data_IF_276548341242
#
_entry.id   IF_276548341242
#
_cell.length_a   1.000
_cell.length_b   1.000
_cell.length_c   1.000
_cell.angle_alpha   90.00
_cell.angle_beta   90.00
_cell.angle_gamma   90.00
#
_symmetry.space_group_name_H-M   'P 1'
#
loop_
_entity.id
_entity.type
_entity.pdbx_description
1 polymer ?
#
# COMPACT_ATOMS: atom_id res chain seq x y z
N UNK A 1 40.89 -37.80 -3.10
CA UNK A 1 39.82 -37.67 -2.48
C UNK A 1 38.90 -36.59 -3.38
N UNK A 2 38.10 -36.93 -4.30
CA UNK A 2 37.59 -35.92 -5.43
C UNK A 2 36.14 -35.30 -4.33
N UNK A 3 36.70 -33.81 -4.52
CA UNK A 3 35.13 -32.98 -3.92
C UNK A 3 33.90 -33.46 -5.12
N UNK A 4 33.25 -34.02 -4.38
CA UNK A 4 31.78 -34.42 -5.80
C UNK A 4 31.13 -33.11 -5.65
N UNK A 5 31.44 -31.95 -6.62
CA UNK A 5 30.75 -30.43 -6.82
C UNK A 5 29.31 -31.53 -7.49
N UNK A 6 28.42 -31.32 -6.42
CA UNK A 6 27.12 -31.53 -6.96
C UNK A 6 26.55 -30.75 -7.95
N UNK A 7 25.95 -31.35 -9.13
CA UNK A 7 25.64 -31.62 -10.39
C UNK A 7 24.47 -31.16 -10.57
N UNK A 8 23.85 -30.89 -9.37
CA UNK A 8 22.22 -31.26 -9.44
C UNK A 8 21.81 -29.47 -8.94
N UNK A 9 22.85 -28.26 -8.81
CA UNK A 9 22.44 -27.00 -8.80
C UNK A 9 22.08 -26.34 -9.99
N UNK A 10 20.67 -26.81 -9.88
CA UNK A 10 19.87 -25.54 -11.09
C UNK A 10 20.16 -24.53 -10.81
N UNK A 11 19.71 -23.98 -11.69
CA UNK A 11 19.79 -22.16 -11.62
C UNK A 11 18.94 -21.99 -10.36
N UNK A 12 19.04 -21.96 -9.50
CA UNK A 12 17.60 -21.39 -8.68
C UNK A 12 18.39 -19.99 -8.19
N UNK A 13 17.76 -18.85 -8.43
CA UNK A 13 17.91 -17.84 -8.06
C UNK A 13 18.17 -18.01 -6.96
N UNK A 14 19.29 -17.84 -5.54
CA UNK A 14 19.14 -17.94 -4.56
C UNK A 14 18.50 -16.59 -3.86
N UNK A 15 17.98 -15.94 -4.35
CA UNK A 15 17.51 -15.01 -4.02
C UNK A 15 15.88 -14.71 -4.42
N UNK A 16 15.24 -15.63 -5.55
CA UNK A 16 13.74 -15.63 -5.70
C UNK A 16 13.64 -16.70 -5.50
N UNK A 17 12.10 -17.38 -5.34
CA UNK A 17 11.35 -18.20 -5.29
C UNK A 17 9.80 -18.05 -5.67
N UNK A 18 9.57 -18.71 -6.83
CA UNK A 18 8.42 -18.50 -7.70
C UNK A 18 6.89 -19.69 -6.33
N UNK A 19 5.92 -19.15 -6.89
CA UNK A 19 4.64 -20.13 -6.34
C UNK A 19 3.64 -19.52 -7.00
N UNK A 20 2.60 -20.54 -7.32
CA UNK A 20 1.51 -20.24 -8.39
C UNK A 20 0.08 -20.74 -7.68
N UNK A 21 -0.49 -20.13 -7.70
CA UNK A 21 -2.12 -20.61 -7.58
C UNK A 21 -3.48 -20.78 -8.62
N UNK A 22 -3.43 -22.10 -8.70
CA UNK A 22 -4.62 -22.33 -9.77
C UNK A 22 -5.61 -21.99 -9.73
N UNK A 23 -6.76 -20.79 -10.67
CA UNK A 23 -7.90 -20.27 -10.38
C UNK A 23 -7.38 -19.12 -9.63
N UNK A 24 -6.10 -18.55 -9.63
CA UNK A 24 -6.40 -17.09 -9.08
C UNK A 24 -6.87 -16.97 -7.23
N UNK A 25 -6.42 -16.12 -6.87
CA UNK A 25 -6.18 -15.56 -5.67
C UNK A 25 -7.79 -15.96 -5.15
N UNK A 26 -7.84 -17.33 -4.33
CA UNK A 26 -9.40 -17.20 -3.25
C UNK A 26 -8.69 -18.01 -2.22
N UNK A 27 -9.56 -17.82 -1.09
CA UNK A 27 -9.28 -18.62 0.23
C UNK A 27 -9.57 -20.12 -0.01
N UNK A 28 -9.65 -20.59 -1.00
CA UNK A 28 -10.08 -22.10 -1.42
C UNK A 28 -9.68 -23.09 -2.18
N UNK A 29 -8.00 -21.99 -2.78
CA UNK A 29 -7.45 -22.35 -4.26
C UNK A 29 -6.20 -22.50 -3.50
N UNK A 30 -5.58 -23.86 -3.61
CA UNK A 30 -4.25 -23.48 -2.44
C UNK A 30 -2.88 -23.05 -3.11
N UNK A 31 -1.98 -22.69 -2.67
CA UNK A 31 -0.69 -21.72 -3.62
C UNK A 31 0.18 -23.12 -3.21
N UNK A 32 0.73 -23.31 -4.53
CA UNK A 32 1.74 -24.32 -4.90
C UNK A 32 3.23 -23.87 -5.01
N UNK A 33 4.04 -24.60 -4.53
CA UNK A 33 5.49 -24.05 -5.06
C UNK A 33 5.91 -24.36 -6.66
N UNK A 34 6.34 -23.79 -7.13
CA UNK A 34 6.83 -23.84 -9.14
C UNK A 34 8.04 -24.41 -9.06
N UNK A 35 8.96 -25.47 -7.80
CA UNK A 35 9.69 -25.82 -8.36
C UNK A 35 9.65 -27.56 -7.16
N UNK A 36 8.24 -27.94 -7.57
CA UNK A 36 8.38 -29.47 -6.88
C UNK A 36 7.97 -30.88 -8.10
N UNK A 37 8.63 -31.73 -7.82
CA UNK A 37 8.49 -32.75 -9.07
C UNK A 37 9.34 -32.91 -10.29
N UNK A 38 10.59 -32.04 -10.27
CA UNK A 38 11.35 -32.03 -11.75
C UNK A 38 10.79 -30.68 -12.83
N UNK A 39 9.56 -30.39 -11.97
CA UNK A 39 9.63 -29.09 -12.74
C UNK A 39 9.98 -27.72 -12.49
N UNK A 40 10.66 -26.52 -12.69
CA UNK A 40 10.82 -25.47 -12.57
C UNK A 40 10.50 -24.31 -13.36
N UNK A 41 9.52 -22.85 -12.54
CA UNK A 41 9.73 -22.06 -13.16
C UNK A 41 10.17 -20.86 -13.33
N UNK A 42 10.41 -20.26 -14.13
CA UNK A 42 11.34 -18.42 -14.11
C UNK A 42 10.86 -17.65 -15.21
N UNK A 43 10.51 -16.81 -14.54
CA UNK A 43 9.37 -15.46 -15.28
C UNK A 43 10.91 -14.76 -15.63
N UNK A 44 10.72 -14.08 -17.34
CA UNK A 44 11.82 -13.97 -17.67
C UNK A 44 11.53 -12.62 -17.70
N UNK A 45 10.56 -11.97 -18.39
CA UNK A 45 9.92 -10.41 -18.67
C UNK A 45 8.74 -10.24 -18.17
N UNK A 46 8.18 -9.24 -17.85
CA UNK A 46 7.10 -8.68 -17.35
C UNK A 46 7.59 -7.31 -17.65
N UNK A 47 6.38 -6.91 -18.83
CA UNK A 47 5.79 -5.47 -19.05
C UNK A 47 4.51 -5.03 -18.20
N UNK A 48 4.94 -3.73 -17.47
CA UNK A 48 3.77 -3.35 -16.91
C UNK A 48 3.56 -2.03 -17.37
N UNK A 49 2.49 -1.77 -18.77
CA UNK A 49 2.21 -0.46 -19.96
C UNK A 49 1.55 0.43 -18.50
N UNK A 50 1.78 1.98 -18.90
CA UNK A 50 1.94 3.03 -18.06
C UNK A 50 0.98 3.72 -18.55
N UNK A 51 0.13 3.44 -19.86
CA UNK A 51 -0.56 4.12 -20.46
C UNK A 51 0.48 4.79 -22.04
N UNK A 52 0.02 5.04 -22.97
CA UNK A 52 0.17 5.73 -24.19
C UNK A 52 -0.66 7.60 -23.94
N UNK A 53 0.66 8.45 -24.31
CA UNK A 53 0.52 9.75 -24.35
C UNK A 53 0.83 10.35 -26.25
N UNK A 54 -0.09 10.10 -26.71
CA UNK A 54 -0.17 10.60 -28.29
C UNK A 54 0.07 11.82 -28.28
N UNK A 55 0.37 12.76 -28.81
CA UNK A 55 0.45 14.34 -29.36
C UNK A 55 -0.61 14.61 -30.84
N UNK A 56 -1.70 15.40 -30.46
CA UNK A 56 -2.49 16.04 -31.70
C UNK A 56 -1.99 17.10 -32.35
N UNK A 57 -1.36 17.07 -33.32
CA UNK A 57 -0.67 17.88 -33.89
C UNK A 57 -1.48 17.91 -35.22
N UNK A 58 -1.47 19.68 -35.14
CA UNK A 58 -2.13 19.98 -36.93
C UNK A 58 -1.14 20.90 -37.72
N UNK A 59 -1.12 20.53 -39.16
CA UNK A 59 -0.17 21.91 -40.07
C UNK A 59 0.00 22.88 -39.10
N UNK A 60 1.19 23.90 -39.24
CA UNK A 60 1.28 25.10 -38.77
C UNK A 60 0.53 25.98 -40.11
N UNK A 61 -0.28 26.80 -39.91
CA UNK A 61 -0.93 27.77 -41.53
C UNK A 61 0.41 28.57 -41.84
N UNK A 62 1.26 28.54 -41.08
CA UNK A 62 2.13 29.95 -41.31
C UNK A 62 3.49 29.73 -41.83
N UNK A 63 3.51 28.32 -42.50
CA UNK A 63 5.16 27.46 -42.38
C UNK A 63 4.68 25.89 -43.11
N UNK A 64 4.85 25.91 -43.93
CA UNK A 64 4.49 24.45 -44.56
C UNK A 64 5.82 23.29 -44.49
N UNK A 65 4.63 22.18 -44.02
CA UNK A 65 5.78 21.14 -43.11
C UNK A 65 6.03 21.25 -41.84
N UNK A 66 5.57 22.37 -41.34
CA UNK A 66 5.91 22.62 -40.07
C UNK A 66 4.60 22.11 -38.88
N UNK A 67 4.68 21.65 -37.79
CA UNK A 67 3.56 20.95 -37.22
C UNK A 67 3.14 21.95 -35.77
N UNK A 68 2.30 21.94 -35.36
CA UNK A 68 1.79 22.57 -34.03
C UNK A 68 1.38 22.12 -32.71
N UNK A 69 1.40 21.24 -31.96
CA UNK A 69 0.89 20.65 -30.93
C UNK A 69 0.08 21.45 -30.57
N UNK A 70 -1.60 20.89 -30.71
CA UNK A 70 -2.61 21.40 -30.07
C UNK A 70 -3.02 20.82 -29.04
N UNK A 71 -2.75 19.54 -28.64
CA UNK A 71 -3.45 18.57 -27.87
C UNK A 71 -2.59 17.59 -27.51
N UNK A 72 -2.76 16.41 -26.60
CA UNK A 72 -2.69 15.53 -26.36
C UNK A 72 -3.85 14.44 -25.99
N UNK A 73 -3.65 12.97 -26.74
CA UNK A 73 -4.93 12.21 -26.05
C UNK A 73 -3.76 11.37 -25.15
N UNK A 74 -4.76 10.58 -24.23
CA UNK A 74 -4.26 9.70 -23.50
C UNK A 74 -5.13 8.25 -23.25
N UNK A 75 -4.39 7.32 -24.18
CA UNK A 75 -4.94 6.11 -23.88
C UNK A 75 -4.84 5.17 -22.58
N UNK A 76 -5.91 4.50 -22.41
CA UNK A 76 -5.68 3.75 -21.28
C UNK A 76 -4.93 2.82 -21.41
N UNK A 77 -4.46 2.13 -20.15
CA UNK A 77 -3.01 1.52 -19.77
C UNK A 77 -3.48 0.07 -20.59
N UNK A 78 -3.15 -0.11 -21.48
CA UNK A 78 -2.74 -1.79 -21.72
C UNK A 78 -2.68 -2.77 -20.47
N UNK A 79 -3.05 -4.05 -20.74
CA UNK A 79 -2.69 -5.18 -19.84
C UNK A 79 -1.23 -5.47 -19.39
N UNK A 80 -0.45 -5.72 -18.09
CA UNK A 80 0.40 -6.29 -18.17
C UNK A 80 0.69 -7.43 -18.82
N UNK A 81 2.29 -7.87 -19.57
CA UNK A 81 1.71 -9.01 -20.20
C UNK A 81 3.52 -9.58 -19.24
N UNK A 82 3.62 -10.62 -19.47
CA UNK A 82 4.71 -11.80 -18.92
C UNK A 82 5.23 -12.92 -19.69
N UNK A 83 6.21 -13.49 -19.33
CA UNK A 83 6.72 -13.91 -19.99
C UNK A 83 7.17 -15.34 -19.71
N UNK A 84 6.95 -16.54 -19.42
CA UNK A 84 7.27 -17.75 -18.15
C UNK A 84 7.65 -18.68 -19.27
N UNK A 85 9.28 -19.31 -18.27
CA UNK A 85 10.02 -19.87 -19.20
C UNK A 85 9.67 -21.20 -17.88
N UNK A 86 9.45 -22.22 -18.20
CA UNK A 86 9.01 -23.67 -17.26
C UNK A 86 10.22 -24.90 -18.11
N UNK A 87 11.01 -25.24 -17.17
CA UNK A 87 12.06 -25.89 -17.08
C UNK A 87 11.90 -27.16 -16.70
N UNK A 88 11.77 -28.10 -17.24
CA UNK A 88 11.39 -29.77 -17.29
C UNK A 88 12.65 -30.68 -17.37
N UNK A 89 12.60 -31.80 -15.86
CA UNK A 89 13.42 -32.66 -15.72
C UNK A 89 13.14 -33.65 -16.75
N UNK A 90 13.87 -34.55 -17.58
CA UNK A 90 12.96 -35.38 -18.18
C UNK A 90 12.76 -37.24 -17.73
N UNK A 91 12.02 -37.21 -18.53
CA UNK A 91 10.75 -38.12 -17.93
C UNK A 91 9.82 -38.52 -16.87
N UNK A 92 9.40 -36.84 -16.18
CA UNK A 92 8.10 -36.29 -15.97
C UNK A 92 7.26 -35.59 -16.85
N UNK A 93 5.95 -35.25 -16.19
CA UNK A 93 4.80 -34.91 -16.82
C UNK A 93 4.57 -33.83 -16.82
N UNK A 94 5.09 -32.86 -17.84
CA UNK A 94 4.77 -30.88 -17.64
C UNK A 94 3.13 -30.94 -17.28
N UNK A 95 2.67 -31.15 -15.81
CA UNK A 95 1.15 -31.12 -15.71
C UNK A 95 1.08 -29.41 -15.35
N UNK A 96 1.84 -28.60 -14.64
CA UNK A 96 1.50 -27.15 -14.73
C UNK A 96 1.61 -26.32 -15.97
N UNK A 97 2.30 -26.84 -17.41
CA UNK A 97 2.27 -26.54 -18.77
C UNK A 97 0.51 -26.71 -19.09
N UNK A 98 0.35 -27.82 -19.23
CA UNK A 98 -1.21 -28.23 -19.56
C UNK A 98 -2.32 -27.69 -18.36
N UNK A 99 -1.65 -27.56 -16.86
CA UNK A 99 -3.00 -26.51 -16.19
C UNK A 99 -3.01 -25.19 -16.43
N UNK A 100 -1.86 -24.67 -16.85
CA UNK A 100 -1.79 -23.16 -17.42
C UNK A 100 -2.46 -22.52 -18.47
N UNK A 101 -2.61 -23.73 -19.11
CA UNK A 101 -3.85 -23.13 -20.46
C UNK A 101 -4.63 -23.04 -20.27
N UNK A 102 -5.58 -23.53 -19.40
CA UNK A 102 -6.89 -24.01 -19.14
C UNK A 102 -7.68 -23.24 -18.60
N UNK A 103 -6.89 -22.59 -17.02
CA UNK A 103 -7.10 -21.49 -15.86
C UNK A 103 -6.23 -20.95 -15.84
N UNK A 104 -7.05 -19.25 -15.14
CA UNK A 104 -5.84 -18.18 -15.14
C UNK A 104 -5.26 -18.60 -13.68
N UNK A 105 -4.03 -18.51 -13.72
CA UNK A 105 -2.94 -18.58 -12.79
C UNK A 105 -2.50 -17.25 -12.07
N UNK A 106 -2.55 -17.10 -10.67
CA UNK A 106 -1.46 -16.17 -10.28
C UNK A 106 -0.06 -16.64 -9.75
N UNK A 107 0.46 -15.48 -10.07
CA UNK A 107 2.16 -16.16 -9.67
C UNK A 107 2.67 -15.17 -8.18
N UNK A 108 3.56 -15.35 -7.44
CA UNK A 108 3.87 -15.19 -6.37
C UNK A 108 5.52 -15.37 -6.68
N UNK A 109 6.27 -14.07 -6.60
CA UNK A 109 7.56 -14.28 -6.38
C UNK A 109 8.31 -13.79 -5.01
N UNK A 110 9.00 -14.26 -4.20
CA UNK A 110 9.50 -14.11 -2.83
C UNK A 110 10.70 -13.84 -3.06
N UNK A 111 11.28 -12.91 -2.61
CA UNK A 111 12.53 -11.94 -2.60
C UNK A 111 13.17 -11.78 -1.23
N UNK A 112 14.13 -12.44 -1.34
CA UNK A 112 14.66 -12.06 0.33
C UNK A 112 15.94 -13.01 0.26
N UNK A 113 16.66 -12.39 1.21
CA UNK A 113 18.26 -12.82 1.47
C UNK A 113 18.55 -13.88 2.83
N UNK A 114 17.87 -13.43 3.92
CA UNK A 114 18.00 -14.17 5.06
C UNK A 114 17.14 -15.53 5.89
N UNK A 115 16.04 -15.12 4.98
CA UNK A 115 14.92 -15.80 5.53
C UNK A 115 14.69 -17.24 4.60
N UNK A 116 14.10 -17.96 4.79
CA UNK A 116 13.55 -19.14 4.80
C UNK A 116 12.58 -19.29 3.42
N UNK A 117 12.82 -18.89 2.15
CA UNK A 117 12.01 -18.49 1.32
C UNK A 117 11.25 -20.25 0.69
N UNK A 118 11.04 -20.89 1.34
CA UNK A 118 10.15 -22.22 1.51
C UNK A 118 8.94 -21.87 2.09
N UNK A 119 8.92 -21.17 2.93
CA UNK A 119 7.71 -20.57 3.59
C UNK A 119 6.97 -19.41 2.89
N UNK A 120 6.36 -19.79 2.19
CA UNK A 120 5.58 -19.18 1.88
C UNK A 120 4.52 -17.51 2.63
N UNK A 121 4.60 -18.06 3.69
CA UNK A 121 3.82 -17.06 4.61
C UNK A 121 4.97 -16.16 5.57
N UNK A 122 5.80 -16.37 5.66
CA UNK A 122 6.90 -15.93 6.83
C UNK A 122 8.31 -15.80 5.55
N UNK A 123 8.18 -16.16 4.80
CA UNK A 123 9.82 -16.78 4.79
C UNK A 123 10.65 -15.62 3.60
N UNK A 124 10.17 -14.53 3.57
CA UNK A 124 10.94 -13.65 2.75
C UNK A 124 10.81 -12.06 3.63
N UNK A 125 12.28 -11.17 3.44
CA UNK A 125 12.34 -10.04 4.01
C UNK A 125 12.38 -8.80 3.10
N UNK A 126 12.62 -9.48 1.84
CA UNK A 126 12.83 -8.58 1.03
C UNK A 126 11.38 -7.15 0.38
N UNK A 127 10.83 -8.39 -0.42
CA UNK A 127 9.11 -8.23 -1.21
C UNK A 127 8.59 -9.66 -1.93
N UNK A 128 7.48 -9.52 -2.09
CA UNK A 128 6.45 -10.22 -3.01
C UNK A 128 6.47 -9.61 -4.37
N UNK A 129 6.59 -10.71 -5.37
CA UNK A 129 5.87 -9.62 -6.42
C UNK A 129 4.81 -10.82 -6.73
N UNK A 130 3.91 -10.01 -7.30
CA UNK A 130 2.42 -10.51 -7.38
C UNK A 130 2.43 -10.26 -8.95
N UNK A 131 1.73 -11.54 -9.42
CA UNK A 131 1.60 -11.30 -11.04
C UNK A 131 0.07 -11.60 -10.82
N UNK A 132 -1.51 -11.10 -10.75
CA UNK A 132 -2.71 -11.84 -10.79
C UNK A 132 -3.42 -11.85 -11.68
N UNK A 133 -4.23 -12.83 -11.87
CA UNK A 133 -4.99 -13.43 -12.62
C UNK A 133 -4.16 -13.36 -14.13
N UNK A 134 -3.11 -14.20 -14.20
CA UNK A 134 -2.55 -14.44 -15.76
C UNK A 134 -3.39 -15.61 -16.53
N UNK A 135 -4.08 -15.03 -17.54
CA UNK A 135 -4.42 -16.42 -18.33
C UNK A 135 -3.45 -16.34 -19.78
N UNK A 136 -3.05 -17.59 -20.26
CA UNK A 136 -2.41 -18.20 -21.03
C UNK A 136 -2.33 -17.39 -22.60
N UNK A 137 -2.06 -16.72 -23.55
CA UNK A 137 -2.50 -16.20 -24.37
C UNK A 137 -1.62 -16.99 -25.65
N UNK A 138 -0.29 -17.66 -25.36
CA UNK A 138 0.65 -17.99 -26.20
C UNK A 138 1.16 -19.21 -25.45
N UNK A 139 1.97 -20.39 -26.20
CA UNK A 139 2.61 -21.37 -25.76
C UNK A 139 3.53 -21.89 -26.72
N UNK A 140 4.29 -22.03 -26.46
CA UNK A 140 5.45 -23.00 -27.12
C UNK A 140 6.34 -24.02 -26.96
N UNK A 141 6.51 -25.73 -27.50
CA UNK A 141 7.15 -26.18 -27.24
C UNK A 141 8.61 -26.31 -28.23
N UNK A 142 9.53 -27.24 -27.68
CA UNK A 142 10.64 -26.88 -28.03
C UNK A 142 10.43 -28.47 -29.13
N UNK A 143 10.37 -28.22 -30.20
CA UNK A 143 10.37 -29.29 -31.19
C UNK A 143 11.84 -30.32 -31.35
N UNK A 144 12.41 -29.44 -31.34
CA UNK A 144 14.03 -30.23 -31.46
C UNK A 144 14.94 -30.85 -30.30
N UNK A 145 14.58 -30.25 -29.15
CA UNK A 145 15.07 -30.82 -28.11
C UNK A 145 15.35 -32.38 -27.23
N UNK A 146 14.20 -32.89 -27.79
CA UNK A 146 14.77 -34.70 -27.15
C UNK A 146 15.89 -35.58 -28.00
N UNK A 147 16.55 -34.67 -28.84
CA UNK A 147 18.13 -35.35 -28.95
C UNK A 147 19.22 -34.96 -27.97
N UNK A 148 18.87 -34.29 -27.38
CA UNK A 148 20.01 -33.54 -26.34
C UNK A 148 19.32 -33.98 -25.04
N UNK A 149 20.91 -33.76 -24.29
CA UNK A 149 20.79 -34.08 -22.86
C UNK A 149 20.35 -33.06 -21.96
N UNK A 150 20.20 -32.14 -22.50
CA UNK A 150 19.52 -30.72 -21.32
C UNK A 150 18.50 -30.87 -21.04
N UNK A 151 17.57 -29.84 -20.39
CA UNK A 151 16.41 -29.53 -19.32
C UNK A 151 15.32 -29.25 -20.30
N UNK A 152 14.28 -29.96 -20.76
CA UNK A 152 13.35 -29.15 -21.92
C UNK A 152 13.30 -27.81 -21.04
N UNK A 153 12.79 -26.69 -22.09
CA UNK A 153 12.47 -25.51 -21.85
C UNK A 153 11.08 -24.90 -22.90
N UNK A 154 10.11 -25.09 -22.05
CA UNK A 154 8.94 -24.40 -22.58
C UNK A 154 8.56 -22.86 -21.97
N UNK A 155 8.22 -22.14 -23.06
CA UNK A 155 8.00 -20.92 -22.71
C UNK A 155 6.05 -20.65 -23.41
N UNK A 156 5.75 -19.73 -22.28
CA UNK A 156 4.21 -19.37 -22.26
C UNK A 156 4.13 -17.97 -22.13
N UNK A 157 3.44 -17.07 -22.64
CA UNK A 157 2.86 -16.22 -22.79
C UNK A 157 1.83 -15.82 -21.81
N UNK A 158 1.84 -15.13 -21.04
CA UNK A 158 0.41 -14.31 -20.10
C UNK A 158 -0.04 -12.73 -20.28
N UNK A 159 -1.45 -12.91 -20.27
CA UNK A 159 -1.79 -11.33 -20.32
C UNK A 159 -2.18 -11.47 -19.13
N UNK A 160 -2.18 -10.18 -17.85
CA UNK A 160 -2.15 -10.40 -16.42
C UNK A 160 -3.26 -8.93 -16.15
N UNK A 161 -3.64 -9.25 -15.05
CA UNK A 161 -4.82 -8.44 -14.51
C UNK A 161 -4.06 -7.20 -13.98
N UNK A 162 -2.99 -7.48 -13.15
CA UNK A 162 -2.24 -6.89 -12.46
C UNK A 162 -0.42 -7.03 -12.49
N UNK A 163 0.53 -6.14 -12.07
CA UNK A 163 1.91 -6.75 -11.65
C UNK A 163 2.30 -5.54 -11.11
N UNK A 164 2.26 -5.98 -9.94
CA UNK A 164 3.19 -5.14 -8.44
C UNK A 164 3.63 -6.21 -7.45
N UNK A 165 4.60 -5.27 -6.65
CA UNK A 165 5.08 -5.62 -5.30
C UNK A 165 5.10 -4.94 -4.02
N UNK A 166 4.39 -6.76 -3.28
CA UNK A 166 4.48 -5.82 -1.45
C UNK A 166 5.63 -5.97 -1.13
N UNK A 167 6.39 -5.04 -0.30
CA UNK A 167 6.91 -5.07 0.98
C UNK A 167 6.71 -5.27 2.48
N UNK A 168 7.50 -5.81 3.18
CA UNK A 168 7.07 -6.32 4.40
C UNK A 168 6.43 -5.03 5.17
N UNK A 169 5.28 -5.00 5.33
CA UNK A 169 4.91 -4.34 6.44
C UNK A 169 4.81 -5.01 7.79
N UNK A 170 6.02 -4.51 8.23
CA UNK A 170 6.97 -4.64 9.21
C UNK A 170 5.51 -3.64 10.61
N UNK A 171 4.97 -4.03 11.08
CA UNK A 171 4.12 -3.14 12.39
C UNK A 171 5.38 -3.55 13.55
N UNK A 172 6.07 -2.62 13.72
CA UNK A 172 7.34 -2.30 14.87
C UNK A 172 6.58 -1.98 16.15
N UNK A 173 6.66 -2.20 17.22
CA UNK A 173 6.09 -1.26 18.14
C UNK A 173 7.46 -0.19 18.41
N UNK A 174 7.27 0.86 17.67
CA UNK A 174 8.76 2.12 17.55
C UNK A 174 8.49 3.32 18.62
N UNK A 175 8.17 2.38 20.21
CA UNK A 175 8.27 4.32 20.83
C UNK A 175 7.83 3.38 22.41
N UNK A 176 8.76 3.69 23.14
CA UNK A 176 8.41 3.82 24.90
C UNK A 176 8.04 4.56 25.38
N UNK A 177 6.83 4.96 24.89
CA UNK A 177 6.26 6.15 25.47
C UNK A 177 4.57 5.56 25.11
N UNK A 178 4.61 4.76 26.61
CA UNK A 178 3.25 4.45 26.77
C UNK A 178 2.36 6.35 26.62
N UNK A 179 1.77 6.16 26.02
CA UNK A 179 0.11 7.51 26.42
C UNK A 179 -0.73 6.45 27.09
N UNK A 180 -0.48 6.38 28.53
CA UNK A 180 -1.07 6.11 29.19
C UNK A 180 -2.78 6.40 29.45
N UNK A 181 -2.94 7.09 28.51
CA UNK A 181 -4.59 7.38 28.43
C UNK A 181 -5.33 7.53 26.60
N UNK A 182 -6.68 7.31 27.09
CA UNK A 182 -7.36 6.79 26.05
C UNK A 182 -7.04 7.36 24.83
N UNK A 183 -7.14 6.55 23.81
CA UNK A 183 -7.64 7.47 22.54
C UNK A 183 -9.11 7.98 22.06
N UNK A 184 -9.44 9.20 21.99
CA UNK A 184 -10.73 8.99 21.58
C UNK A 184 -11.45 9.21 19.61
N UNK A 185 -10.07 9.58 19.28
CA UNK A 185 -10.41 9.64 17.70
C UNK A 185 -9.07 9.97 17.55
N UNK A 186 -8.84 9.95 16.00
CA UNK A 186 -7.79 9.97 15.57
C UNK A 186 -8.03 10.57 13.63
N UNK A 187 -7.06 11.63 13.41
CA UNK A 187 -7.01 11.99 11.92
C UNK A 187 -5.82 11.98 11.27
N UNK A 188 -5.77 11.64 9.94
CA UNK A 188 -4.44 11.94 8.93
C UNK A 188 -4.86 12.70 8.14
N UNK A 189 -4.16 13.34 7.57
CA UNK A 189 -3.76 14.43 6.74
C UNK A 189 -2.75 14.56 6.15
N UNK A 190 -2.53 15.55 5.09
CA UNK A 190 -1.74 15.82 4.48
C UNK A 190 -1.72 17.59 4.33
N UNK A 191 -0.37 18.49 4.63
CA UNK A 191 -0.76 19.59 4.45
C UNK A 191 -0.48 20.26 3.66
N UNK A 192 -0.32 21.69 3.03
CA UNK A 192 -0.35 22.37 1.81
C UNK A 192 1.11 21.80 1.32
N UNK A 193 2.28 22.01 1.74
CA UNK A 193 3.15 21.45 1.32
C UNK A 193 3.26 19.84 1.25
N UNK A 194 2.71 19.51 1.09
CA UNK A 194 2.88 17.50 1.26
C UNK A 194 3.21 17.23 2.91
N UNK A 195 3.10 17.77 3.80
CA UNK A 195 3.32 16.67 5.37
C UNK A 195 3.13 15.94 5.38
N UNK A 196 2.83 14.97 5.85
CA UNK A 196 1.79 14.04 6.29
C UNK A 196 2.17 13.87 7.57
N UNK A 197 1.06 14.00 8.33
CA UNK A 197 0.59 13.73 9.92
C UNK A 197 -0.51 12.90 9.98
N UNK A 198 -0.44 12.59 11.69
CA UNK A 198 -1.55 11.69 11.96
C UNK A 198 -1.30 12.43 13.41
N UNK A 199 -2.97 12.89 14.18
CA UNK A 199 -3.24 13.30 15.19
C UNK A 199 -3.82 13.05 15.59
N UNK A 200 -3.94 12.24 17.35
CA UNK A 200 -4.42 11.95 17.69
C UNK A 200 -5.03 12.60 19.14
N UNK A 201 -6.26 12.46 19.27
CA UNK A 201 -7.19 12.95 20.58
C UNK A 201 -7.28 11.98 21.75
N UNK A 202 -6.42 12.77 22.83
CA UNK A 202 -5.90 11.82 23.88
C UNK A 202 -6.86 12.40 25.08
N UNK A 203 -7.97 11.68 26.00
CA UNK A 203 -8.96 12.14 26.75
C UNK A 203 -7.51 12.15 28.06
N UNK A 204 -8.12 13.26 29.07
CA UNK A 204 -7.30 13.48 30.34
C UNK A 204 -7.34 12.81 30.93
N UNK A 205 -7.66 11.26 30.55
CA UNK A 205 -7.55 10.34 31.84
C UNK A 205 -6.52 9.11 31.94
N UNK A 206 -5.55 9.59 32.69
CA UNK A 206 -4.26 8.73 32.93
C UNK A 206 -4.63 8.54 34.67
N UNK A 207 -4.69 6.25 34.50
CA UNK A 207 -4.59 6.29 35.98
C UNK A 207 -3.71 7.22 36.92
N UNK A 208 -4.48 7.67 38.10
CA UNK A 208 -4.04 8.60 39.03
C UNK A 208 -4.23 9.71 38.96
N UNK A 209 -4.44 10.85 38.01
CA UNK A 209 -4.22 11.89 38.31
C UNK A 209 -5.51 12.55 37.27
N UNK A 210 -6.54 13.45 37.00
CA UNK A 210 -6.84 13.90 36.03
C UNK A 210 -5.97 15.15 34.98
N UNK A 211 -6.48 15.12 34.21
CA UNK A 211 -5.42 16.19 33.03
C UNK A 211 -6.50 16.54 32.32
N UNK A 212 -6.39 17.76 31.65
CA UNK A 212 -6.98 18.60 30.47
C UNK A 212 -6.74 17.37 29.42
N UNK A 213 -7.74 17.62 28.59
CA UNK A 213 -7.38 16.85 27.10
C UNK A 213 -6.24 17.73 26.32
N UNK A 214 -5.67 16.58 25.60
CA UNK A 214 -4.36 16.93 24.28
C UNK A 214 -4.91 16.51 23.33
N UNK A 215 -4.03 16.47 22.05
CA UNK A 215 -3.14 16.28 21.00
C UNK A 215 -2.14 15.97 21.11
N UNK A 216 -1.26 14.31 20.51
CA UNK A 216 -0.72 14.10 20.25
C UNK A 216 -0.35 13.69 18.55
N UNK A 217 0.81 14.63 18.08
CA UNK A 217 0.75 13.91 16.73
C UNK A 217 2.09 13.57 16.55
N UNK A 218 2.17 12.56 15.75
CA UNK A 218 3.13 12.02 14.98
C UNK A 218 3.81 13.06 14.00
N UNK A 219 5.58 13.20 14.26
CA UNK A 219 6.28 13.84 13.31
C UNK A 219 7.31 12.23 12.61
N UNK A 220 7.36 12.71 11.28
CA UNK A 220 8.46 11.55 10.48
C UNK A 220 9.49 12.74 10.55
N UNK A 221 10.63 11.93 10.65
CA UNK A 221 11.88 12.32 10.33
C UNK A 221 12.55 11.50 9.91
N UNK A 222 12.73 11.73 8.69
CA UNK A 222 14.14 10.10 7.89
C UNK A 222 12.80 8.89 7.91
N UNK A 223 13.40 8.02 8.71
CA UNK A 223 12.73 6.85 8.92
C UNK A 223 12.35 6.28 9.91
N UNK A 224 12.56 7.46 11.03
CA UNK A 224 11.74 7.61 12.42
C UNK A 224 10.36 8.33 13.04
N UNK A 225 9.60 7.82 13.31
CA UNK A 225 8.34 8.75 13.90
C UNK A 225 8.70 9.55 15.14
N UNK A 226 8.11 10.53 15.52
CA UNK A 226 7.81 10.76 16.81
C UNK A 226 6.82 11.38 17.24
N UNK A 227 6.58 11.03 18.35
CA UNK A 227 5.44 11.44 18.93
C UNK A 227 5.54 12.74 20.16
N UNK A 228 4.76 13.75 19.73
CA UNK A 228 4.90 14.82 21.05
C UNK A 228 3.24 15.32 21.06
N UNK A 229 3.12 15.79 22.32
CA UNK A 229 1.95 15.95 23.21
C UNK A 229 1.61 17.71 22.92
N UNK A 230 0.35 18.01 22.64
CA UNK A 230 -0.03 19.35 22.64
C UNK A 230 -1.07 19.60 23.04
N UNK A 231 -1.09 20.33 24.70
CA UNK A 231 -2.18 20.64 25.21
C UNK A 231 -3.37 21.61 24.59
N UNK A 232 -4.48 21.58 24.50
CA UNK A 232 -5.26 22.44 24.08
C UNK A 232 -5.62 23.49 25.38
N UNK A 233 -5.26 24.80 24.51
CA UNK A 233 -5.34 26.01 25.29
C UNK A 233 -6.58 25.95 26.06
N UNK A 234 -6.58 26.17 27.01
CA UNK A 234 -7.97 26.52 27.87
C UNK A 234 -9.48 25.44 27.78
N UNK A 235 -8.94 24.55 27.83
CA UNK A 235 -9.80 22.85 27.91
C UNK A 235 -9.11 22.53 29.75
N UNK A 236 -10.53 22.00 30.29
CA UNK A 236 -10.83 21.93 31.67
C UNK A 236 -10.55 20.52 31.58
N UNK A 237 -9.71 19.73 32.81
CA UNK A 237 -9.74 18.26 33.36
C UNK A 237 -11.00 17.80 33.34
N UNK A 238 -12.20 18.35 33.10
CA UNK A 238 -13.59 17.74 33.54
C UNK A 238 -14.22 18.19 31.87
N UNK A 239 -13.53 18.31 30.93
CA UNK A 239 -14.06 18.82 29.74
C UNK A 239 -13.77 16.86 28.94
N UNK A 240 -14.40 16.81 28.12
CA UNK A 240 -14.71 15.41 27.22
C UNK A 240 -14.91 15.62 26.15
N UNK A 241 -13.01 15.38 24.85
CA UNK A 241 -13.42 15.75 23.99
C UNK A 241 -14.11 14.55 22.96
N UNK A 242 -14.87 14.75 21.98
CA UNK A 242 -15.88 14.06 21.00
C UNK A 242 -15.35 13.83 20.00
N UNK A 243 -14.62 14.91 18.78
CA UNK A 243 -13.76 14.26 17.78
C UNK A 243 -12.84 14.93 17.45
N UNK A 244 -11.75 14.85 16.20
CA UNK A 244 -11.02 15.50 15.68
C UNK A 244 -11.04 15.50 14.23
N UNK A 245 -11.20 16.91 13.47
CA UNK A 245 -10.86 16.62 11.89
C UNK A 245 -9.47 17.66 11.42
N UNK A 246 -8.88 17.23 10.54
CA UNK A 246 -8.13 18.47 10.02
C UNK A 246 -8.87 18.88 8.72
N UNK A 247 -9.16 20.58 8.69
CA UNK A 247 -9.89 21.54 8.11
C UNK A 247 -9.05 22.00 7.49
N UNK A 248 -8.69 22.11 6.16
CA UNK A 248 -7.58 23.32 5.46
C UNK A 248 -6.45 23.35 6.62
N UNK A 249 -5.94 24.23 6.97
CA UNK A 249 -4.74 24.82 7.31
C UNK A 249 -4.91 24.34 9.21
N UNK A 250 -6.25 24.28 9.97
CA UNK A 250 -7.06 24.13 11.15
C UNK A 250 -7.09 22.58 11.59
N UNK A 251 -6.53 22.37 12.48
CA UNK A 251 -7.04 21.31 13.16
C UNK A 251 -7.98 21.52 14.42
N UNK A 252 -9.28 21.01 14.20
CA UNK A 252 -10.23 20.83 15.20
C UNK A 252 -10.36 19.93 16.21
N UNK A 253 -10.73 20.33 17.19
CA UNK A 253 -11.20 19.61 18.23
C UNK A 253 -12.35 19.82 18.65
N UNK A 254 -13.76 19.21 18.88
CA UNK A 254 -14.78 18.89 18.98
C UNK A 254 -14.81 18.42 20.42
N UNK A 255 -16.10 19.21 21.60
CA UNK A 255 -15.91 19.14 22.88
C UNK A 255 -17.52 18.61 23.17
N UNK A 256 -17.60 17.00 23.54
CA UNK A 256 -19.17 16.87 24.43
C UNK A 256 -19.59 17.47 25.19
N UNK A 257 -20.42 18.28 25.68
CA UNK A 257 -21.42 18.92 26.45
C UNK A 257 -20.42 18.73 27.98
N UNK A 258 -19.62 19.61 28.39
CA UNK A 258 -18.75 19.71 29.09
C UNK A 258 -18.50 20.98 30.28
N UNK A 259 -17.98 21.68 30.71
CA UNK A 259 -17.45 23.02 31.37
C UNK A 259 -17.37 24.27 30.35
N UNK A 260 -16.43 23.55 28.81
CA UNK A 260 -16.73 24.70 28.06
C UNK A 260 -17.16 24.69 26.98
N UNK A 261 -17.73 23.43 26.12
CA UNK A 261 -18.60 23.13 25.23
C UNK A 261 -18.32 23.89 23.90
N UNK A 262 -18.80 23.05 22.45
CA UNK A 262 -18.32 23.83 21.71
C UNK A 262 -17.17 22.87 20.86
N UNK A 263 -16.41 23.62 19.83
CA UNK A 263 -14.81 23.16 19.31
C UNK A 263 -14.03 24.55 19.43
N UNK A 264 -12.32 23.41 19.58
CA UNK A 264 -11.94 24.29 19.24
C UNK A 264 -10.70 24.19 18.87
N UNK A 265 -9.94 25.38 17.61
CA UNK A 265 -8.95 25.01 16.51
C UNK A 265 -7.59 25.23 16.24
N UNK A 266 -6.89 25.03 15.83
CA UNK A 266 -4.99 25.49 16.22
C UNK A 266 -4.92 25.03 14.43
N UNK A 267 -4.38 26.51 14.80
CA UNK A 267 -3.26 26.79 13.03
C UNK A 267 -2.31 25.85 12.97
N UNK A 268 -2.60 24.82 12.02
CA UNK A 268 -1.56 23.91 11.81
C UNK A 268 -0.28 24.48 11.09
N UNK A 269 1.05 24.20 10.89
CA UNK A 269 1.82 25.03 10.29
C UNK A 269 1.93 24.29 8.97
N UNK A 270 1.66 25.12 7.86
CA UNK A 270 1.64 24.62 6.81
C UNK A 270 2.92 23.37 6.38
N UNK A 271 4.35 23.86 6.83
CA UNK A 271 5.56 23.13 6.41
C UNK A 271 5.52 22.06 7.60
N UNK A 272 5.77 22.35 8.84
CA UNK A 272 6.15 21.67 9.47
C UNK A 272 4.71 20.17 10.08
N UNK A 273 4.18 20.89 9.89
CA UNK A 273 2.68 20.00 10.84
C UNK A 273 2.26 20.37 11.69
N UNK A 274 3.00 21.00 12.80
CA UNK A 274 2.84 20.73 13.84
C UNK A 274 1.90 21.86 14.21
N UNK A 275 0.71 21.96 15.38
CA UNK A 275 -0.20 22.86 15.59
C UNK A 275 0.16 23.52 16.46
N UNK A 276 -0.44 24.82 16.30
CA UNK A 276 -0.28 26.09 17.05
C UNK A 276 -1.25 25.92 18.36
N UNK A 277 -1.15 27.46 19.35
CA UNK A 277 -2.39 27.42 20.22
C UNK A 277 -4.06 27.11 19.84
N UNK A 278 -4.53 26.09 20.51
CA UNK A 278 -6.10 26.18 20.58
C UNK A 278 -6.41 27.40 20.74
N UNK A 279 -7.62 27.52 20.02
CA UNK A 279 -8.79 28.71 20.65
C UNK A 279 -10.14 28.49 20.46
N UNK A 280 -11.00 28.54 20.99
CA UNK A 280 -12.54 28.01 21.72
C UNK A 280 -13.21 29.02 20.65
N UNK A 281 -14.16 28.22 20.04
CA UNK A 281 -15.00 28.73 19.50
C UNK A 281 -16.62 28.28 20.17
N UNK A 282 -16.85 28.81 20.86
CA UNK A 282 -17.88 28.87 22.06
C UNK A 282 -19.27 29.02 21.50
N UNK A 283 -19.64 29.73 19.80
CA UNK A 283 -20.27 30.44 19.49
C UNK A 283 -21.14 29.22 18.09
N UNK A 284 -22.60 29.20 17.84
CA UNK A 284 -22.97 28.48 16.98
C UNK A 284 -23.59 26.65 17.05
N UNK A 285 -23.39 26.57 18.00
CA UNK A 285 -24.33 25.32 19.32
C UNK A 285 -25.60 25.84 19.43
N UNK A 286 -26.72 25.26 19.67
CA UNK A 286 -27.43 25.33 20.44
C UNK A 286 -27.12 24.87 21.86
N UNK A 287 -27.74 25.37 23.30
CA UNK A 287 -27.21 24.98 24.53
C UNK A 287 -27.46 23.44 24.41
N UNK A 288 -27.04 23.26 25.27
CA UNK A 288 -26.90 21.68 25.44
C UNK A 288 -27.16 20.74 24.36
N UNK A 289 -26.76 21.29 22.99
CA UNK A 289 -26.96 20.30 21.93
C UNK A 289 -25.29 20.24 21.69
N UNK A 290 -24.25 19.72 21.81
CA UNK A 290 -23.21 20.16 21.93
C UNK A 290 -22.42 18.82 20.64
N UNK A 291 -21.29 19.50 20.07
CA UNK A 291 -21.02 18.80 18.69
C UNK A 291 -20.27 17.22 19.49
N UNK A 292 -21.11 16.44 18.99
CA UNK A 292 -20.32 14.90 18.98
C UNK A 292 -19.17 14.23 18.02
N UNK A 293 -19.48 14.73 16.51
CA UNK A 293 -18.66 14.56 15.59
C UNK A 293 -18.18 15.31 14.65
N UNK A 294 -17.21 15.54 13.75
CA UNK A 294 -16.92 16.37 13.43
C UNK A 294 -16.27 15.95 11.76
N UNK A 295 -17.18 16.13 10.69
CA UNK A 295 -16.71 15.51 9.01
C UNK A 295 -16.36 16.70 8.09
N UNK A 296 -15.32 17.11 7.85
CA UNK A 296 -14.74 17.77 6.70
C UNK A 296 -14.31 17.07 5.29
N UNK A 297 -14.78 17.40 4.35
CA UNK A 297 -14.71 16.96 2.91
C UNK A 297 -13.54 17.89 2.24
N UNK A 298 -14.00 19.21 1.96
CA UNK A 298 -12.71 20.53 2.03
C UNK A 298 -12.72 21.33 2.74
N UNK A 299 -11.83 21.68 2.48
CA UNK A 299 -11.80 23.14 3.90
C UNK A 299 -12.61 23.87 3.40
N UNK A 300 -13.41 24.15 3.01
CA UNK A 300 -14.74 24.78 2.81
C UNK A 300 -16.04 24.30 3.10
N UNK A 301 -16.31 22.98 3.41
CA UNK A 301 -17.17 22.20 3.18
C UNK A 301 -17.31 20.94 4.47
N UNK A 302 -17.47 21.66 5.77
CA UNK A 302 -17.52 21.01 7.35
C UNK A 302 -18.85 20.60 7.78
N UNK A 303 -18.91 20.00 8.46
CA UNK A 303 -20.29 19.45 8.96
C UNK A 303 -19.93 19.31 10.24
N UNK A 304 -21.13 19.31 11.69
CA UNK A 304 -20.94 18.99 12.44
C UNK A 304 -22.49 18.04 12.79
N UNK A 305 -21.97 16.76 13.66
CA UNK A 305 -23.10 16.23 14.03
C UNK A 305 -23.29 16.46 15.45
N UNK A 306 -24.59 17.21 15.47
CA UNK A 306 -24.97 17.40 17.04
C UNK A 306 -25.83 16.95 17.80
N UNK A 307 -25.66 16.82 19.05
CA UNK A 307 -26.91 16.09 20.13
C UNK A 307 -28.23 16.34 19.67
N UNK A 308 -29.48 15.42 18.97
CA UNK A 308 -30.95 15.52 18.56
C UNK A 308 -30.42 16.49 17.07
N UNK A 309 -30.08 16.14 15.87
CA UNK A 309 -30.16 15.81 14.72
C UNK A 309 -29.34 17.35 14.39
#
# INVERSE_FOLDING_TARGET
>A
MSTRVDLDRVYKQGSVRWYYQVKGPAPGNPIAYGGVDGVHLKIESISNPIGSINPINVPDPKTAGRYIRIGRSRDAPDYPTASLSILQDRGYFPQQYGTFQRMPVSFYGLAGETKDLSDFVGGWDGYVKILEYGEATEGEEPGSAWDSDDMLEDSMEFTLEAAYNIGQIVMGEEGAATVDADIRDAVWGITEYGTEMVYFLVDGTTLGTPQAPSVVYLKKSGLSWTATEVAITGSDTSDVPSAIALVGDKLIVAYDDGSTGGYFYAQVNSVTGVPGSFTQVAGGFVTSKAPLDIAAKIGREVYFCGEGG
#
